data_IF_230449787793
#
_entry.id   IF_230449787793
#
_cell.length_a   1.000
_cell.length_b   1.000
_cell.length_c   1.000
_cell.angle_alpha   90.00
_cell.angle_beta   90.00
_cell.angle_gamma   90.00
#
_symmetry.space_group_name_H-M   'P 1'
#
loop_
_entity.id
_entity.type
_entity.pdbx_description
1 polymer ?
#
# COMPACT_ATOMS: atom_id res chain seq x y z
N UNK A 1 4.34 -7.13 -6.03
CA UNK A 1 4.32 -8.03 -7.05
C UNK A 1 5.98 -7.86 -7.23
N UNK A 2 6.35 -9.06 -7.90
CA UNK A 2 8.31 -8.55 -8.48
C UNK A 2 7.95 -7.92 -10.10
N UNK A 3 8.83 -7.18 -10.39
CA UNK A 3 8.53 -7.03 -11.86
C UNK A 3 8.18 -7.53 -12.94
N UNK A 4 8.61 -8.89 -12.59
CA UNK A 4 8.02 -10.22 -14.17
C UNK A 4 6.64 -10.50 -13.95
N UNK A 5 6.28 -10.60 -12.72
CA UNK A 5 4.96 -11.27 -11.95
C UNK A 5 3.69 -9.29 -12.50
N UNK A 6 4.25 -8.40 -12.48
CA UNK A 6 3.62 -7.29 -13.12
C UNK A 6 3.34 -7.57 -15.11
N UNK A 7 4.11 -7.84 -15.61
CA UNK A 7 4.48 -8.09 -16.58
C UNK A 7 3.49 -8.76 -17.13
N UNK A 8 3.70 -10.23 -16.70
CA UNK A 8 2.55 -11.12 -16.61
C UNK A 8 1.07 -10.94 -16.39
N UNK A 9 0.69 -9.90 -15.57
CA UNK A 9 -0.37 -9.61 -15.23
C UNK A 9 -0.81 -8.31 -16.27
N UNK A 10 -0.17 -7.88 -16.88
CA UNK A 10 -0.81 -7.00 -18.66
C UNK A 10 -0.33 -7.87 -19.42
N UNK A 11 0.52 -9.01 -20.06
CA UNK A 11 -0.19 -9.67 -21.17
C UNK A 11 -1.49 -10.48 -20.51
N UNK A 12 -1.38 -10.77 -19.31
CA UNK A 12 -3.09 -11.42 -19.24
C UNK A 12 -4.21 -10.19 -19.84
N UNK A 13 -3.90 -9.63 -19.10
CA UNK A 13 -5.05 -8.60 -19.42
C UNK A 13 -5.42 -8.10 -21.04
N UNK A 14 -3.81 -7.95 -21.90
CA UNK A 14 -3.98 -7.79 -23.02
C UNK A 14 -4.63 -9.06 -23.76
N UNK A 15 -4.52 -10.22 -23.19
CA UNK A 15 -5.44 -11.28 -24.15
C UNK A 15 -6.69 -11.26 -23.57
N UNK A 16 -7.15 -10.73 -22.25
CA UNK A 16 -8.14 -11.14 -21.88
C UNK A 16 -9.67 -9.50 -22.69
N UNK A 17 -8.86 -8.96 -22.89
CA UNK A 17 -9.23 -7.96 -23.44
C UNK A 17 -9.07 -7.39 -25.26
N UNK A 18 -8.40 -8.59 -25.96
CA UNK A 18 -8.21 -8.67 -27.18
C UNK A 18 -7.76 -7.55 -27.72
N UNK A 19 -6.59 -6.91 -27.11
CA UNK A 19 -6.13 -5.91 -26.87
C UNK A 19 -4.90 -5.70 -28.15
N UNK A 20 -4.61 -4.69 -29.08
CA UNK A 20 -3.40 -5.03 -30.16
C UNK A 20 -2.30 -4.35 -29.59
N UNK A 21 -1.64 -5.17 -28.58
CA UNK A 21 -0.12 -4.30 -28.28
C UNK A 21 1.05 -5.75 -28.83
N UNK A 22 2.11 -4.84 -28.98
CA UNK A 22 3.07 -5.47 -29.62
C UNK A 22 3.99 -6.32 -28.61
N UNK A 23 4.45 -7.59 -28.62
CA UNK A 23 5.01 -8.22 -28.05
C UNK A 23 6.69 -7.45 -27.90
N UNK A 24 6.94 -7.70 -26.30
CA UNK A 24 8.39 -7.53 -25.60
C UNK A 24 8.96 -8.47 -25.20
N UNK A 25 9.92 -9.23 -26.00
CA UNK A 25 10.33 -10.19 -24.79
C UNK A 25 11.50 -9.99 -24.51
N UNK A 26 12.34 -8.66 -24.82
CA UNK A 26 13.54 -8.27 -24.20
C UNK A 26 12.90 -7.82 -23.13
N UNK A 27 11.97 -7.05 -22.30
CA UNK A 27 11.37 -6.75 -20.95
C UNK A 27 11.66 -7.81 -19.97
N UNK A 28 11.82 -8.85 -20.48
CA UNK A 28 12.10 -10.41 -19.24
C UNK A 28 13.88 -11.11 -19.55
N UNK A 29 14.54 -10.11 -20.46
CA UNK A 29 16.13 -9.98 -20.20
C UNK A 29 16.56 -9.43 -19.02
N UNK A 30 16.89 -9.83 -18.05
CA UNK A 30 17.10 -9.52 -16.60
C UNK A 30 18.98 -9.57 -17.08
N UNK A 31 19.41 -8.54 -16.95
CA UNK A 31 21.02 -8.68 -16.41
C UNK A 31 21.54 -9.30 -15.35
N UNK A 32 22.99 -9.55 -15.88
CA UNK A 32 23.88 -10.19 -14.12
C UNK A 32 23.73 -8.43 -13.29
N UNK A 33 23.27 -9.70 -11.73
CA UNK A 33 23.27 -8.51 -10.81
C UNK A 33 24.55 -8.12 -10.49
N UNK A 34 25.23 -6.97 -10.07
CA UNK A 34 25.90 -6.54 -9.61
C UNK A 34 26.47 -7.12 -8.68
N UNK A 35 28.23 -6.76 -8.08
CA UNK A 35 28.84 -8.24 -7.13
C UNK A 35 27.90 -7.49 -5.35
N UNK A 36 27.39 -6.05 -5.38
CA UNK A 36 27.26 -6.11 -3.90
C UNK A 36 25.55 -6.87 -3.81
N UNK A 37 25.17 -7.23 -4.70
CA UNK A 37 23.43 -8.13 -5.44
C UNK A 37 24.08 -9.44 -5.04
N UNK A 38 24.86 -10.26 -5.95
CA UNK A 38 24.96 -11.10 -5.91
C UNK A 38 26.41 -11.84 -4.82
N UNK A 39 27.02 -11.12 -3.69
CA UNK A 39 28.09 -11.49 -3.13
C UNK A 39 28.00 -10.32 -2.21
N UNK A 40 26.65 -10.34 -1.06
CA UNK A 40 27.07 -8.88 -0.03
C UNK A 40 28.05 -9.17 0.79
N UNK A 41 28.46 -8.40 1.49
CA UNK A 41 28.85 -7.70 2.69
C UNK A 41 28.01 -8.04 3.79
N UNK A 42 27.99 -9.15 4.77
CA UNK A 42 27.34 -9.57 5.87
C UNK A 42 28.05 -9.30 7.21
N UNK A 43 29.29 -8.64 7.32
CA UNK A 43 30.06 -8.37 8.33
C UNK A 43 30.62 -7.16 7.64
N UNK A 44 30.56 -5.87 8.83
CA UNK A 44 32.18 -4.93 8.31
C UNK A 44 32.68 -4.55 9.61
N UNK A 45 33.74 -4.28 9.19
CA UNK A 45 34.68 -3.73 10.45
C UNK A 45 34.45 -2.18 10.37
N UNK A 46 33.97 -1.39 11.11
CA UNK A 46 33.64 0.01 10.81
C UNK A 46 35.17 0.74 11.17
N UNK A 47 36.01 0.35 11.69
CA UNK A 47 36.76 1.06 11.91
C UNK A 47 38.29 0.71 10.79
N UNK A 48 38.28 -0.71 10.26
CA UNK A 48 39.02 -0.40 8.90
C UNK A 48 38.29 -0.42 7.72
N UNK A 49 37.13 0.18 7.76
CA UNK A 49 36.49 0.54 7.07
C UNK A 49 36.36 2.64 6.69
N UNK A 50 37.22 2.85 7.66
CA UNK A 50 36.52 4.35 7.95
C UNK A 50 35.68 5.12 8.47
N UNK A 51 34.38 4.20 8.80
CA UNK A 51 32.92 4.42 8.86
C UNK A 51 33.20 5.07 10.27
N UNK A 52 32.43 6.20 10.62
CA UNK A 52 32.41 7.17 11.71
C UNK A 52 31.03 7.65 12.04
N UNK A 53 30.38 7.58 10.88
CA UNK A 53 28.45 7.38 11.21
C UNK A 53 28.16 6.57 10.28
N UNK A 54 26.84 6.03 11.29
CA UNK A 54 26.09 5.12 10.62
C UNK A 54 24.65 6.25 10.58
N UNK A 55 23.62 6.43 9.71
CA UNK A 55 22.33 7.08 8.92
C UNK A 55 21.22 5.64 9.16
N UNK A 56 20.54 5.68 9.80
CA UNK A 56 18.99 4.54 9.21
C UNK A 56 18.47 4.94 8.23
N UNK A 57 18.50 4.59 7.16
CA UNK A 57 17.22 5.66 6.57
C UNK A 57 16.53 4.08 5.91
N UNK A 58 15.95 3.52 6.86
CA UNK A 58 15.48 1.80 6.64
C UNK A 58 14.09 2.34 6.50
N UNK A 59 13.02 3.71 6.55
CA UNK A 59 11.82 3.47 6.60
C UNK A 59 11.25 3.60 8.16
N UNK A 60 9.61 3.77 8.31
CA UNK A 60 9.17 3.31 9.39
C UNK A 60 7.96 2.45 9.29
N UNK A 61 7.53 2.35 10.15
CA UNK A 61 6.35 1.67 10.28
C UNK A 61 5.04 2.66 11.21
N UNK A 62 3.75 2.13 10.69
CA UNK A 62 2.62 2.35 11.53
C UNK A 62 2.26 1.82 13.05
N UNK A 63 2.07 2.81 13.99
CA UNK A 63 1.82 1.97 15.10
C UNK A 63 0.84 2.58 15.41
N UNK A 64 -0.44 1.63 15.76
CA UNK A 64 -1.72 1.60 16.05
C UNK A 64 -2.13 1.10 17.34
N UNK A 65 -1.12 0.90 17.97
CA UNK A 65 -1.54 0.61 19.42
C UNK A 65 -2.13 1.75 20.48
N UNK A 66 -2.40 2.93 20.28
CA UNK A 66 -3.29 3.92 21.08
C UNK A 66 -5.07 3.52 20.23
N UNK A 67 -5.30 2.75 19.07
CA UNK A 67 -6.39 2.53 18.79
C UNK A 67 -6.73 1.40 19.28
N UNK A 68 -7.96 1.55 20.49
CA UNK A 68 -8.69 0.27 21.23
C UNK A 68 -9.65 -0.46 20.31
N UNK A 69 -9.82 -1.01 19.07
CA UNK A 69 -10.70 -1.21 18.07
C UNK A 69 -10.15 -2.58 17.48
N UNK A 70 -11.52 -3.34 17.33
CA UNK A 70 -11.62 -4.79 16.63
C UNK A 70 -11.32 -4.00 14.78
N UNK A 71 -10.33 -3.16 14.82
CA UNK A 71 -10.43 -3.01 13.34
C UNK A 71 -8.51 -3.63 12.63
N UNK A 72 -8.19 -4.43 13.24
CA UNK A 72 -6.67 -5.02 12.77
C UNK A 72 -6.35 -6.21 12.88
N UNK A 73 -5.27 -6.64 11.78
CA UNK A 73 -5.10 -8.58 11.61
C UNK A 73 -4.60 -8.47 12.87
N UNK A 74 -4.15 -10.19 12.48
CA UNK A 74 -3.33 -10.75 13.53
C UNK A 74 -1.64 -9.81 13.45
N UNK A 75 -1.66 -9.28 12.61
CA UNK A 75 -0.22 -8.72 12.11
C UNK A 75 -0.12 -7.01 12.73
N UNK A 76 -1.09 -6.48 13.52
CA UNK A 76 -1.92 -5.01 13.75
C UNK A 76 -1.75 -4.01 12.21
N UNK A 77 -2.40 -4.80 11.42
CA UNK A 77 -2.40 -3.51 10.05
C UNK A 77 -3.63 -3.75 10.21
N UNK A 78 -4.51 -2.60 9.60
CA UNK A 78 -5.73 -2.46 9.79
C UNK A 78 -6.05 -3.36 8.39
N UNK A 79 -7.69 -3.86 8.92
CA UNK A 79 -8.46 -4.49 8.01
C UNK A 79 -9.51 -3.44 7.72
N UNK A 80 -9.27 -3.56 6.01
CA UNK A 80 -10.01 -2.19 5.15
C UNK A 80 -10.78 -2.62 4.55
N UNK A 81 -11.56 -1.88 3.19
CA UNK A 81 -11.43 -1.90 2.20
C UNK A 81 -11.46 -0.29 1.65
N UNK A 82 -10.36 0.15 0.77
CA UNK A 82 -10.18 1.45 0.49
C UNK A 82 -10.46 2.29 1.50
N UNK A 83 -10.16 2.35 2.64
CA UNK A 83 -9.70 3.15 4.06
C UNK A 83 -11.32 2.67 4.88
N UNK A 84 -12.42 2.01 4.31
CA UNK A 84 -13.22 1.34 5.53
C UNK A 84 -13.10 0.54 6.22
N UNK A 85 -13.14 0.80 7.57
CA UNK A 85 -13.24 -0.45 8.42
C UNK A 85 -13.60 -1.76 8.49
N UNK A 86 -13.27 -2.74 8.88
CA UNK A 86 -14.44 -3.92 9.42
C UNK A 86 -15.13 -2.60 10.62
N UNK A 87 -14.52 -2.07 11.41
CA UNK A 87 -14.98 -1.97 12.67
C UNK A 87 -15.67 -0.25 12.09
N UNK A 88 -17.33 -0.13 12.33
CA UNK A 88 -18.08 0.90 12.02
C UNK A 88 -17.40 2.41 12.80
N UNK A 89 -17.26 3.17 11.74
CA UNK A 89 -16.68 4.61 12.04
C UNK A 89 -15.35 4.25 12.53
N UNK A 90 -14.35 3.92 11.83
CA UNK A 90 -13.13 4.17 11.86
C UNK A 90 -12.49 4.03 10.15
N UNK A 91 -11.88 4.94 10.13
CA UNK A 91 -11.78 5.17 8.65
C UNK A 91 -10.18 5.12 8.40
N UNK A 92 -9.85 4.70 7.64
CA UNK A 92 -8.10 4.77 7.54
C UNK A 92 -8.15 5.59 6.42
N UNK A 93 -6.63 6.53 5.93
CA UNK A 93 -6.48 7.37 4.86
C UNK A 93 -4.53 7.51 5.17
N UNK A 94 -4.18 7.46 3.31
CA UNK A 94 -3.04 7.60 3.29
C UNK A 94 -2.25 6.41 3.22
N UNK A 95 -2.51 5.33 3.61
CA UNK A 95 -2.00 3.89 3.60
C UNK A 95 -1.98 3.84 2.30
N UNK A 96 -0.73 3.03 2.05
CA UNK A 96 -0.04 2.35 0.95
C UNK A 96 -1.45 1.65 0.00
N UNK A 97 -1.83 1.87 -1.25
CA UNK A 97 -2.69 0.74 -2.12
C UNK A 97 -3.98 0.59 -1.13
N UNK A 98 -4.42 1.68 -1.02
CA UNK A 98 -6.06 2.18 -0.76
C UNK A 98 -6.73 1.71 -1.82
N UNK A 99 -6.80 3.19 -2.69
CA UNK A 99 -7.63 2.83 -3.90
C UNK A 99 -6.59 3.15 -5.16
N UNK A 100 -5.48 3.63 -5.20
CA UNK A 100 -4.40 2.92 -6.19
C UNK A 100 -3.01 3.25 -5.17
N UNK A 101 -1.72 2.99 -5.94
CA UNK A 101 -0.76 3.13 -5.59
C UNK A 101 -0.35 4.63 -5.63
N UNK A 102 -0.98 5.65 -5.74
CA UNK A 102 -0.70 7.16 -5.28
C UNK A 102 -1.43 7.33 -3.84
N UNK A 103 -1.87 6.30 -3.29
CA UNK A 103 -3.00 6.40 -2.07
C UNK A 103 -1.82 7.11 -0.80
N UNK A 104 -0.67 6.85 -0.85
CA UNK A 104 -0.08 7.35 0.50
C UNK A 104 0.77 8.71 0.85
N UNK A 105 0.43 9.39 -1.01
CA UNK A 105 1.47 10.23 -1.71
C UNK A 105 0.05 11.39 -1.27
N UNK A 106 1.17 13.04 -0.90
CA UNK A 106 0.66 14.06 -0.64
C UNK A 106 -0.61 14.20 -2.24
N UNK A 107 0.31 13.68 -3.62
CA UNK A 107 -0.46 14.47 -4.65
C UNK A 107 -1.36 13.04 -5.26
N UNK A 108 -1.81 11.91 -4.53
CA UNK A 108 -2.72 10.53 -4.76
C UNK A 108 -3.69 10.83 -3.59
N UNK A 109 -3.53 11.43 -2.48
CA UNK A 109 -4.65 10.79 -0.96
C UNK A 109 -5.56 11.54 -1.71
N UNK A 110 -5.65 12.23 -1.89
CA UNK A 110 -7.10 13.19 -2.25
C UNK A 110 -8.30 12.29 -3.01
N UNK A 111 -8.33 10.99 -3.83
CA UNK A 111 -9.04 10.41 -4.25
C UNK A 111 -9.58 9.48 -2.97
N UNK A 112 -8.90 9.28 -2.12
CA UNK A 112 -8.99 8.29 -1.05
C UNK A 112 -9.64 9.66 0.20
N UNK A 113 -9.44 10.42 0.17
CA UNK A 113 -9.96 11.07 1.12
C UNK A 113 -11.36 11.51 0.56
N UNK A 114 -11.98 11.81 -0.64
CA UNK A 114 -13.12 12.23 -0.99
C UNK A 114 -14.00 11.04 -0.84
N UNK A 115 -13.26 9.93 -1.20
CA UNK A 115 -14.28 8.20 -1.09
C UNK A 115 -14.69 8.09 0.71
N UNK A 116 -13.59 8.17 1.39
CA UNK A 116 -13.93 7.84 2.38
C UNK A 116 -15.10 9.33 2.96
N UNK A 117 -14.61 10.53 2.56
CA UNK A 117 -15.91 11.68 3.43
C UNK A 117 -17.08 11.66 2.74
N UNK A 118 -17.43 10.85 1.19
CA UNK A 118 -18.65 10.94 0.41
C UNK A 118 -19.27 9.26 1.75
N UNK A 119 -18.55 8.57 1.95
CA UNK A 119 -18.52 6.82 2.55
C UNK A 119 -19.50 7.64 4.08
N UNK A 120 -18.69 8.12 5.02
CA UNK A 120 -19.28 9.23 6.28
C UNK A 120 -20.23 10.06 6.00
N UNK A 121 -20.91 10.06 4.72
CA UNK A 121 -22.07 11.51 4.61
C UNK A 121 -22.71 11.01 4.36
N UNK A 122 -22.98 9.62 3.82
CA UNK A 122 -23.91 8.75 3.95
C UNK A 122 -24.10 7.69 4.50
N UNK A 123 -23.36 7.39 5.88
CA UNK A 123 -23.59 6.73 6.98
C UNK A 123 -23.99 7.36 7.92
N UNK A 124 -23.90 8.78 8.28
CA UNK A 124 -24.56 9.64 8.97
C UNK A 124 -25.66 10.06 8.68
N UNK A 125 -26.40 9.91 7.22
CA UNK A 125 -27.64 9.80 6.74
C UNK A 125 -28.45 8.96 6.92
N UNK A 126 -28.00 7.68 6.69
CA UNK A 126 -29.18 6.48 7.37
C UNK A 126 -28.93 6.40 8.67
N UNK A 127 -28.04 6.77 9.96
CA UNK A 127 -28.22 7.12 10.95
C UNK A 127 -29.08 7.96 11.29
N UNK A 128 -29.23 9.06 10.82
CA UNK A 128 -30.34 9.99 11.61
C UNK A 128 -31.55 9.76 10.91
N UNK A 129 -32.10 8.80 10.05
CA UNK A 129 -33.05 8.18 9.38
C UNK A 129 -33.78 7.86 10.04
N UNK A 130 -32.75 5.91 11.16
CA UNK A 130 -32.83 5.71 12.02
C UNK A 130 -33.39 6.15 13.31
N UNK A 131 -33.01 6.81 13.42
CA UNK A 131 -33.43 7.75 15.14
C UNK A 131 -34.57 8.69 14.67
N UNK A 132 -34.82 8.59 13.74
CA UNK A 132 -36.68 9.78 13.32
C UNK A 132 -37.31 8.61 12.91
N UNK A 133 -36.77 7.12 13.08
CA UNK A 133 -38.02 5.90 12.59
C UNK A 133 -38.11 5.65 13.97
N UNK A 134 -37.49 5.76 15.31
CA UNK A 134 -38.07 5.12 16.24
C UNK A 134 -38.39 5.91 16.90
N UNK A 135 -39.55 7.47 16.76
CA UNK A 135 -40.25 7.70 17.89
C UNK A 135 -41.67 7.54 17.49
#
# INVERSE_FOLDING_TARGET
ANYLALLDAADDYIARNGLAFPEEPRARELGALPDCASQPHRELDLQDAGVNSIVWATGFTADYSWLHADAFDEKGRPRHRRGVSSEPGIYFLGLPWLSRRGSSFIWGVWHDAKYVADHIATQRTYLSYRSGASK
#
